data_IF_554080275034
#
_entry.id   IF_554080275034
#
_cell.length_a   1.000
_cell.length_b   1.000
_cell.length_c   1.000
_cell.angle_alpha   90.00
_cell.angle_beta   90.00
_cell.angle_gamma   90.00
#
_symmetry.space_group_name_H-M   'P 1'
#
loop_
_entity.id
_entity.type
_entity.pdbx_description
1 polymer ?
#
# COMPACT_ATOMS: atom_id res chain seq x y z
N UNK A 1 -13.08 -37.22 -26.16
CA UNK A 1 -11.77 -37.46 -26.83
C UNK A 1 -10.83 -38.21 -27.10
N UNK A 2 -9.84 -38.02 -25.35
CA UNK A 2 -8.47 -38.81 -25.81
C UNK A 2 -9.32 -40.35 -25.86
N UNK A 3 -10.60 -40.05 -24.90
CA UNK A 3 -11.52 -41.56 -24.44
C UNK A 3 -12.11 -42.20 -25.31
N UNK A 4 -12.46 -40.89 -26.70
CA UNK A 4 -13.24 -41.40 -28.21
C UNK A 4 -11.73 -42.03 -28.89
N UNK A 5 -11.10 -41.83 -29.15
CA UNK A 5 -9.68 -42.48 -30.04
C UNK A 5 -9.61 -43.17 -29.31
N UNK A 6 -9.35 -43.70 -27.70
CA UNK A 6 -8.98 -45.42 -27.61
C UNK A 6 -10.00 -45.46 -27.81
N UNK A 7 -11.73 -45.60 -27.77
CA UNK A 7 -12.35 -46.46 -28.00
C UNK A 7 -12.51 -46.93 -29.60
N UNK A 8 -12.25 -46.01 -30.84
CA UNK A 8 -11.55 -46.39 -31.75
C UNK A 8 -10.77 -47.42 -32.23
N UNK A 9 -9.75 -47.95 -30.77
CA UNK A 9 -8.89 -48.63 -31.05
C UNK A 9 -7.36 -48.30 -31.43
N UNK A 10 -7.40 -47.16 -31.03
CA UNK A 10 -5.88 -46.37 -31.29
C UNK A 10 -4.72 -46.46 -30.23
N UNK A 11 -3.96 -46.90 -30.46
CA UNK A 11 -2.33 -46.91 -29.52
C UNK A 11 -2.60 -45.72 -28.76
N UNK A 12 -2.68 -45.41 -27.41
CA UNK A 12 -2.77 -44.25 -26.22
C UNK A 12 -1.63 -43.27 -26.92
N UNK A 13 -0.64 -43.27 -27.05
CA UNK A 13 0.29 -42.15 -27.61
C UNK A 13 -0.08 -41.72 -29.40
N UNK A 14 -0.66 -42.33 -29.99
CA UNK A 14 -1.47 -41.72 -31.31
C UNK A 14 -2.54 -41.21 -31.16
N UNK A 15 -3.50 -41.83 -30.35
CA UNK A 15 -5.08 -40.99 -29.36
C UNK A 15 -4.79 -39.71 -29.20
N UNK A 16 -3.43 -39.63 -28.24
CA UNK A 16 -2.75 -38.69 -27.96
C UNK A 16 -2.71 -37.03 -28.71
N UNK A 17 -1.63 -37.98 -29.52
CA UNK A 17 -1.54 -36.88 -30.66
C UNK A 17 -2.52 -36.61 -31.58
N UNK A 18 -3.62 -37.13 -31.99
CA UNK A 18 -4.96 -37.02 -32.94
C UNK A 18 -5.99 -36.09 -31.81
N UNK A 19 -5.69 -36.09 -30.38
CA UNK A 19 -6.72 -35.34 -29.78
C UNK A 19 -6.15 -33.80 -29.79
N UNK A 20 -4.70 -34.11 -29.84
CA UNK A 20 -3.60 -32.65 -29.98
C UNK A 20 -3.69 -31.59 -31.31
N UNK A 21 -3.82 -32.64 -32.11
CA UNK A 21 -4.01 -32.34 -33.85
C UNK A 21 -5.23 -31.80 -33.97
N UNK A 22 -6.81 -32.30 -33.55
CA UNK A 22 -7.85 -31.58 -33.72
C UNK A 22 -8.77 -30.57 -32.78
N UNK A 23 -8.23 -30.69 -31.50
CA UNK A 23 -8.77 -29.63 -30.83
C UNK A 23 -7.49 -28.36 -30.69
N UNK A 24 -6.39 -29.02 -31.52
CA UNK A 24 -5.50 -27.49 -30.89
C UNK A 24 -4.72 -27.94 -29.78
N UNK A 25 -3.68 -27.20 -29.70
CA UNK A 25 -2.95 -27.28 -28.63
C UNK A 25 -3.36 -26.94 -27.60
N UNK A 26 -3.63 -27.72 -26.45
CA UNK A 26 -4.37 -27.06 -24.92
C UNK A 26 -3.56 -25.96 -24.45
N UNK A 27 -2.33 -25.71 -24.46
CA UNK A 27 -1.56 -24.38 -24.35
C UNK A 27 -2.16 -22.75 -25.07
N UNK A 28 -2.53 -23.16 -26.75
CA UNK A 28 -2.86 -22.28 -27.32
C UNK A 28 -4.10 -21.96 -26.87
N UNK A 29 -4.85 -22.83 -26.63
CA UNK A 29 -6.70 -22.62 -26.20
C UNK A 29 -6.95 -21.73 -24.97
N UNK A 30 -5.69 -22.64 -24.16
CA UNK A 30 -5.83 -21.49 -22.60
C UNK A 30 -5.41 -20.13 -23.03
N UNK A 31 -4.28 -19.80 -23.75
CA UNK A 31 -3.74 -18.45 -23.76
C UNK A 31 -4.86 -17.52 -24.51
N UNK A 32 -5.34 -18.14 -25.47
CA UNK A 32 -6.84 -17.55 -26.37
C UNK A 32 -7.56 -17.42 -25.40
N UNK A 33 -8.34 -18.28 -24.46
CA UNK A 33 -9.32 -18.01 -23.90
C UNK A 33 -9.01 -16.89 -22.92
N UNK A 34 -7.71 -16.85 -21.72
CA UNK A 34 -6.86 -15.83 -21.47
C UNK A 34 -7.17 -14.43 -21.89
N UNK A 35 -6.55 -14.92 -23.19
CA UNK A 35 -6.96 -13.38 -23.81
C UNK A 35 -8.00 -12.57 -24.69
N UNK A 36 -9.08 -13.92 -24.18
CA UNK A 36 -10.78 -13.21 -24.70
C UNK A 36 -11.67 -12.54 -23.35
N UNK A 37 -11.14 -13.67 -22.72
CA UNK A 37 -11.71 -13.59 -21.20
C UNK A 37 -11.37 -12.10 -20.60
N UNK A 38 -10.23 -11.35 -20.57
CA UNK A 38 -9.50 -10.18 -19.85
C UNK A 38 -8.50 -9.50 -21.17
N UNK A 39 -9.51 -8.91 -22.37
CA UNK A 39 -8.39 -8.28 -23.09
C UNK A 39 -8.20 -7.10 -22.62
N UNK A 40 -8.32 -6.72 -22.07
CA UNK A 40 -7.81 -5.41 -20.81
C UNK A 40 -7.05 -5.36 -19.61
N UNK A 41 -6.97 -6.86 -19.63
CA UNK A 41 -5.52 -7.09 -18.76
C UNK A 41 -4.32 -6.12 -18.37
N UNK A 42 -4.40 -6.56 -19.77
CA UNK A 42 -2.37 -5.48 -19.63
C UNK A 42 -2.45 -3.60 -19.36
N UNK A 43 -3.99 -3.30 -19.97
CA UNK A 43 -4.21 -2.38 -19.92
C UNK A 43 -4.75 -1.70 -18.39
N UNK A 44 -5.37 -2.41 -17.81
CA UNK A 44 -5.42 -2.70 -16.66
C UNK A 44 -4.31 -2.34 -15.26
N UNK A 45 -3.58 -3.58 -15.99
CA UNK A 45 -2.11 -3.26 -15.29
C UNK A 45 -1.41 -2.19 -15.48
N UNK A 46 -1.14 -1.55 -16.51
CA UNK A 46 -0.53 -0.45 -16.76
C UNK A 46 -1.36 0.75 -16.31
N UNK A 47 -2.14 0.45 -15.97
CA UNK A 47 -3.55 1.67 -15.06
C UNK A 47 -3.15 1.63 -13.82
N UNK A 48 -2.81 0.44 -13.48
CA UNK A 48 -2.44 0.25 -11.82
C UNK A 48 -0.68 0.90 -11.62
N UNK A 49 0.14 0.62 -12.73
CA UNK A 49 1.43 1.20 -12.20
C UNK A 49 1.66 2.70 -12.23
N UNK A 50 1.02 3.29 -13.17
CA UNK A 50 0.31 4.40 -13.43
C UNK A 50 0.40 5.09 -12.08
N UNK A 51 -0.96 4.37 -11.32
CA UNK A 51 -1.81 4.93 -10.28
C UNK A 51 -0.17 4.65 -9.06
N UNK A 52 0.11 3.44 -9.12
CA UNK A 52 1.26 3.08 -7.56
C UNK A 52 2.57 4.69 -8.49
N UNK A 53 2.69 4.80 -9.15
CA UNK A 53 4.29 5.68 -9.58
C UNK A 53 3.56 7.27 -9.12
N UNK A 54 2.13 7.67 -9.26
CA UNK A 54 1.74 8.52 -8.95
C UNK A 54 1.44 8.80 -7.63
N UNK A 55 1.48 7.62 -6.89
CA UNK A 55 1.15 7.44 -5.60
C UNK A 55 2.86 7.69 -4.44
N UNK A 56 3.31 7.11 -5.57
CA UNK A 56 4.86 7.29 -4.75
C UNK A 56 5.61 8.41 -5.00
N UNK A 57 4.75 9.58 -6.08
CA UNK A 57 5.29 10.70 -5.89
C UNK A 57 4.92 11.96 -4.98
N UNK A 58 3.41 11.44 -4.84
CA UNK A 58 2.76 11.77 -3.70
C UNK A 58 3.46 12.04 -2.44
N UNK A 59 3.84 10.54 -2.14
CA UNK A 59 4.42 10.19 -0.71
C UNK A 59 5.85 10.84 -0.56
N UNK A 60 6.79 10.93 -1.53
CA UNK A 60 7.96 11.43 -1.62
C UNK A 60 7.37 12.69 -1.14
N UNK A 61 6.94 13.46 -2.22
CA UNK A 61 6.76 15.21 -2.10
C UNK A 61 5.93 15.03 -0.46
N UNK A 62 4.79 14.54 0.45
CA UNK A 62 4.21 14.66 1.37
C UNK A 62 5.62 14.54 2.16
N UNK A 63 6.54 13.34 1.93
CA UNK A 63 7.12 12.92 2.97
C UNK A 63 8.55 14.37 3.16
N UNK A 64 8.88 14.34 1.81
CA UNK A 64 10.37 14.90 1.99
C UNK A 64 9.95 16.56 2.26
N UNK A 65 9.00 17.17 1.65
CA UNK A 65 9.00 18.67 1.24
C UNK A 65 7.65 18.86 2.26
N UNK A 66 6.50 17.91 2.71
CA UNK A 66 5.26 18.26 3.26
C UNK A 66 5.42 18.50 4.90
N UNK A 67 6.33 18.78 6.09
CA UNK A 67 6.21 19.22 6.59
C UNK A 67 5.94 20.54 7.54
N UNK A 68 5.09 20.15 8.43
CA UNK A 68 4.26 21.53 8.50
C UNK A 68 4.85 22.42 10.14
N UNK A 69 5.15 23.19 9.50
CA UNK A 69 6.15 24.74 10.55
C UNK A 69 4.70 25.28 10.78
N UNK A 70 4.37 25.91 12.01
CA UNK A 70 3.69 26.60 12.54
C UNK A 70 4.43 28.29 12.34
N UNK A 71 4.29 28.69 11.43
CA UNK A 71 4.61 30.17 11.66
C UNK A 71 3.74 30.75 12.67
N UNK A 72 4.62 31.34 13.88
CA UNK A 72 4.06 32.25 14.75
C UNK A 72 4.75 33.66 13.64
N UNK A 73 3.39 34.18 13.24
CA UNK A 73 3.49 36.14 12.77
C UNK A 73 2.67 36.10 14.11
N UNK A 74 3.52 37.10 15.13
CA UNK A 74 3.10 38.48 15.72
C UNK A 74 1.61 39.06 15.73
N UNK A 75 0.23 38.04 15.68
CA UNK A 75 -0.77 39.09 16.50
C UNK A 75 -1.99 38.40 14.93
N UNK A 76 -1.67 37.62 14.20
CA UNK A 76 -3.31 37.25 13.57
C UNK A 76 -3.41 35.76 12.62
N UNK A 77 -4.48 35.66 13.00
CA UNK A 77 -5.28 34.18 12.41
C UNK A 77 -3.97 33.05 11.98
N UNK A 78 -4.57 31.87 12.29
CA UNK A 78 -3.98 30.49 11.84
C UNK A 78 -4.51 30.44 10.80
N UNK A 79 -3.44 30.88 9.74
CA UNK A 79 -3.01 30.21 8.09
C UNK A 79 -2.14 28.67 8.53
N UNK A 80 -2.42 27.29 7.80
CA UNK A 80 -2.02 26.35 7.70
C UNK A 80 -1.41 26.53 6.43
N UNK A 81 0.01 27.18 6.19
CA UNK A 81 0.57 27.21 4.57
C UNK A 81 1.59 25.75 4.96
N UNK A 82 1.76 24.99 3.80
CA UNK A 82 2.90 24.26 3.54
C UNK A 82 4.43 25.11 3.43
N UNK A 83 4.80 25.15 4.83
CA UNK A 83 6.11 25.81 4.75
C UNK A 83 7.37 24.62 4.63
N UNK A 84 8.41 25.20 4.00
CA UNK A 84 9.11 24.38 3.62
C UNK A 84 10.26 24.60 4.80
N UNK A 85 10.67 23.48 5.51
CA UNK A 85 11.57 23.95 6.87
C UNK A 85 12.77 23.23 6.13
N UNK A 86 13.85 23.29 5.96
CA UNK A 86 15.09 23.05 5.81
C UNK A 86 15.53 23.25 6.88
N UNK A 87 15.50 22.87 8.05
CA UNK A 87 16.18 22.94 9.33
C UNK A 87 17.43 22.19 9.45
N UNK A 88 18.45 22.27 9.80
CA UNK A 88 19.28 21.45 10.52
C UNK A 88 18.97 20.14 11.80
N UNK A 89 18.30 19.35 11.44
CA UNK A 89 17.76 18.58 12.73
C UNK A 89 18.53 17.02 12.88
N UNK A 90 19.79 17.30 13.14
CA UNK A 90 20.52 16.67 13.81
C UNK A 90 19.82 15.75 15.19
N UNK A 91 18.41 15.58 15.51
CA UNK A 91 17.73 15.11 16.22
C UNK A 91 17.32 13.46 16.22
N UNK A 92 17.47 12.72 16.92
CA UNK A 92 16.85 11.45 16.19
C UNK A 92 16.35 11.20 17.90
N UNK A 93 15.28 10.54 17.68
CA UNK A 93 14.29 10.08 18.32
C UNK A 93 14.45 8.65 18.66
N UNK A 94 14.98 7.50 19.15
CA UNK A 94 15.87 6.38 18.77
C UNK A 94 15.10 5.36 20.26
N UNK A 95 14.86 6.31 21.12
CA UNK A 95 14.04 5.37 22.29
C UNK A 95 12.55 5.35 22.14
N UNK A 96 11.83 4.03 22.02
CA UNK A 96 10.67 3.67 21.65
C UNK A 96 10.02 4.57 22.70
N UNK A 97 8.59 4.85 22.09
CA UNK A 97 7.23 5.34 22.98
C UNK A 97 7.88 6.37 23.71
N UNK A 98 8.83 6.90 24.00
CA UNK A 98 9.57 8.75 24.84
C UNK A 98 9.36 9.34 23.77
N UNK A 99 8.69 9.71 22.56
CA UNK A 99 8.58 10.64 22.03
C UNK A 99 6.98 10.87 22.10
N UNK A 100 5.91 9.53 21.94
CA UNK A 100 4.80 8.88 21.46
C UNK A 100 4.25 9.86 22.88
N UNK A 101 4.51 9.62 23.91
CA UNK A 101 3.94 9.99 25.37
C UNK A 101 4.15 11.26 25.55
N UNK A 102 5.54 12.29 25.12
CA UNK A 102 5.65 13.85 24.96
C UNK A 102 4.61 14.47 24.04
N UNK A 103 4.41 13.67 22.94
CA UNK A 103 3.04 14.23 22.67
C UNK A 103 1.52 13.57 23.11
N UNK A 104 1.32 12.66 23.45
CA UNK A 104 0.05 12.91 23.95
C UNK A 104 -0.06 13.65 25.40
N UNK A 105 1.15 13.67 25.71
CA UNK A 105 1.22 14.73 27.30
C UNK A 105 0.73 16.14 26.57
N UNK A 106 1.25 16.49 25.81
CA UNK A 106 1.17 17.83 25.08
C UNK A 106 -0.22 18.57 24.45
N UNK A 107 -0.47 17.37 23.39
CA UNK A 107 -2.54 17.61 23.16
C UNK A 107 -3.05 17.14 24.40
N UNK A 108 -3.03 16.43 25.42
CA UNK A 108 -3.51 16.76 26.55
C UNK A 108 -4.31 17.87 27.47
N UNK A 109 -3.08 18.03 27.58
CA UNK A 109 -2.24 19.33 28.42
C UNK A 109 -2.70 20.87 27.81
N UNK A 110 -2.88 20.77 26.76
CA UNK A 110 -3.40 21.74 25.86
C UNK A 110 -4.70 21.96 25.47
N UNK A 111 -5.30 20.44 25.46
CA UNK A 111 -7.14 20.00 25.70
C UNK A 111 -7.38 20.88 27.06
N UNK A 112 -6.46 20.60 28.35
CA UNK A 112 -6.97 20.83 29.77
C UNK A 112 -7.08 22.16 29.93
N UNK A 113 -5.38 22.82 29.28
CA UNK A 113 -5.12 24.19 29.81
C UNK A 113 -5.88 25.71 28.78
N UNK A 114 -6.08 25.63 27.85
CA UNK A 114 -6.15 26.29 26.81
C UNK A 114 -7.98 26.07 25.97
N UNK A 115 -8.54 24.85 26.10
CA UNK A 115 -9.36 24.74 25.85
C UNK A 115 -9.60 24.20 23.90
N UNK A 116 -8.24 24.11 23.58
CA UNK A 116 -8.32 24.05 22.11
C UNK A 116 -7.96 22.80 22.23
N UNK A 117 -8.52 22.08 21.30
CA UNK A 117 -8.35 20.90 20.76
C UNK A 117 -6.98 20.71 19.20
N UNK A 118 -5.73 20.56 20.31
CA UNK A 118 -4.97 20.79 19.17
C UNK A 118 -4.53 19.03 18.42
N UNK A 119 -5.20 19.45 17.35
CA UNK A 119 -5.28 18.07 16.47
C UNK A 119 -3.68 17.79 15.86
N UNK A 120 -2.77 18.09 16.53
CA UNK A 120 -1.56 18.21 15.73
C UNK A 120 -0.96 16.11 15.58
N UNK A 121 -1.42 15.66 16.88
CA UNK A 121 -0.81 14.36 17.77
C UNK A 121 -1.45 13.53 16.26
N UNK A 122 -3.00 13.70 16.38
CA UNK A 122 -3.38 12.89 15.12
C UNK A 122 -3.23 13.24 13.79
N UNK A 123 -3.35 14.83 13.47
CA UNK A 123 -2.75 14.80 12.09
C UNK A 123 -1.26 14.76 11.45
N UNK A 124 -0.03 13.69 12.46
CA UNK A 124 0.78 13.95 12.52
C UNK A 124 1.00 12.33 12.47
N UNK A 125 0.25 11.48 13.52
CA UNK A 125 0.03 9.83 13.47
C UNK A 125 -0.74 9.29 12.47
N UNK A 126 -2.22 9.98 12.25
CA UNK A 126 -3.20 9.50 11.38
C UNK A 126 -2.37 10.05 9.96
N UNK A 127 -1.88 11.02 9.67
CA UNK A 127 -1.14 11.20 8.23
C UNK A 127 -0.13 10.64 7.80
N UNK A 128 0.40 10.17 8.97
CA UNK A 128 1.68 9.39 8.48
C UNK A 128 1.33 7.95 8.16
N UNK A 129 0.08 7.10 9.06
CA UNK A 129 -0.57 6.14 9.12
C UNK A 129 -1.30 5.99 7.72
N UNK A 130 -1.73 7.26 7.10
CA UNK A 130 -2.66 7.23 5.95
C UNK A 130 -1.96 6.84 4.48
N UNK A 131 -0.94 7.24 4.99
CA UNK A 131 0.13 7.75 3.82
C UNK A 131 0.24 5.87 3.48
N UNK A 132 0.24 5.15 4.01
CA UNK A 132 1.18 3.62 3.98
C UNK A 132 -0.07 3.08 3.65
N UNK A 133 -1.61 3.77 4.01
CA UNK A 133 -2.44 2.33 3.42
C UNK A 133 -2.65 2.01 1.63
N UNK A 134 -2.29 3.02 1.09
CA UNK A 134 -2.28 2.66 -0.62
C UNK A 134 -1.48 1.71 -0.70
N UNK A 135 -0.32 1.57 0.22
CA UNK A 135 1.10 1.15 -0.22
C UNK A 135 0.48 -0.56 0.36
N UNK A 136 -0.25 -0.48 1.27
CA UNK A 136 -1.03 -2.10 1.96
C UNK A 136 -1.64 -2.73 0.62
N UNK A 137 -2.47 -1.49 0.32
CA UNK A 137 -3.37 -1.95 -1.11
C UNK A 137 -2.78 -2.65 -2.01
N UNK A 138 -1.65 -1.84 -2.67
CA UNK A 138 -0.32 -2.00 -3.84
C UNK A 138 0.36 -3.82 -3.97
N UNK A 139 0.61 -3.51 -2.90
CA UNK A 139 0.91 -5.12 -2.38
C UNK A 139 0.68 -6.67 -3.15
N UNK A 140 -0.48 -6.53 -2.38
CA UNK A 140 -1.52 -8.02 -3.38
C UNK A 140 -1.80 -8.02 -4.56
N UNK A 141 -1.71 -6.46 -5.18
CA UNK A 141 -2.14 -6.15 -6.94
C UNK A 141 -0.94 -6.03 -7.56
N UNK A 142 -0.23 -5.52 -7.25
CA UNK A 142 1.44 -5.61 -8.28
C UNK A 142 2.37 -6.44 -8.04
N UNK A 143 2.62 -6.77 -6.66
CA UNK A 143 4.09 -7.65 -6.29
C UNK A 143 3.05 -8.71 -5.50
N UNK A 144 1.94 -9.34 -5.69
CA UNK A 144 1.53 -10.51 -5.41
C UNK A 144 2.19 -10.86 -3.95
N UNK A 145 2.13 -9.97 -3.52
CA UNK A 145 2.43 -9.95 -1.77
C UNK A 145 0.82 -10.07 -1.02
N UNK A 146 0.39 -10.91 -0.22
CA UNK A 146 -0.95 -11.12 0.02
C UNK A 146 -0.39 -11.53 1.61
N UNK A 147 0.31 -12.42 2.46
CA UNK A 147 0.55 -12.81 3.19
C UNK A 147 0.68 -11.29 4.16
N UNK A 148 -0.14 -10.79 5.32
CA UNK A 148 -0.25 -9.86 6.00
C UNK A 148 1.03 -9.78 6.91
N UNK A 149 1.29 -10.86 7.00
CA UNK A 149 3.23 -10.45 7.74
C UNK A 149 4.43 -10.03 6.85
N UNK A 150 4.25 -10.49 5.88
CA UNK A 150 4.86 -9.84 5.04
C UNK A 150 4.60 -8.66 4.21
N UNK A 151 3.34 -8.16 4.40
CA UNK A 151 3.40 -6.77 3.76
C UNK A 151 3.76 -5.61 5.02
N UNK A 152 3.59 -6.04 6.61
CA UNK A 152 4.24 -5.41 7.39
C UNK A 152 5.69 -5.78 7.27
N UNK A 153 6.31 -6.46 7.21
CA UNK A 153 7.68 -6.33 7.35
C UNK A 153 8.06 -5.15 5.90
N UNK A 154 7.61 -5.99 4.61
CA UNK A 154 8.16 -4.33 3.97
C UNK A 154 7.78 -3.27 4.20
N UNK A 155 6.62 -3.05 4.81
CA UNK A 155 6.23 -1.74 5.02
C UNK A 155 6.92 -1.38 6.10
N UNK A 156 7.57 -2.07 7.00
CA UNK A 156 8.57 -1.19 7.74
C UNK A 156 9.87 -1.06 7.21
N UNK A 157 10.37 -1.86 6.03
CA UNK A 157 11.58 -1.77 5.46
C UNK A 157 11.78 -0.43 4.79
N UNK A 158 10.67 -0.76 4.05
CA UNK A 158 10.57 0.81 3.08
C UNK A 158 10.31 1.98 4.37
N UNK A 159 9.66 2.10 5.36
CA UNK A 159 9.66 3.13 6.16
C UNK A 159 10.65 2.98 6.95
N UNK A 160 11.48 2.50 7.10
CA UNK A 160 13.04 2.82 7.82
C UNK A 160 14.21 3.34 6.94
N UNK A 161 14.00 2.66 5.34
CA UNK A 161 14.64 3.95 4.35
C UNK A 161 13.99 4.83 3.91
N UNK A 162 12.41 5.29 4.17
CA UNK A 162 12.81 6.61 4.40
C UNK A 162 12.77 7.55 5.63
N UNK A 163 12.99 6.89 6.70
CA UNK A 163 13.51 7.57 8.01
C UNK A 163 14.81 7.85 7.67
N UNK A 164 15.48 6.91 6.89
CA UNK A 164 17.28 6.84 7.02
C UNK A 164 17.48 7.66 6.02
N UNK A 165 17.01 8.20 4.79
CA UNK A 165 16.73 8.97 4.04
C UNK A 165 16.77 10.31 4.13
N UNK A 166 15.53 10.76 5.07
CA UNK A 166 15.19 11.90 5.66
C UNK A 166 16.03 12.31 6.57
N UNK A 167 17.00 11.29 7.18
CA UNK A 167 18.19 11.65 8.43
C UNK A 167 19.25 12.13 7.46
N UNK A 168 19.66 11.15 6.32
CA UNK A 168 20.59 11.96 5.62
C UNK A 168 20.60 13.38 5.01
N UNK A 169 19.64 13.39 4.38
CA UNK A 169 18.77 14.58 3.77
C UNK A 169 18.29 15.79 4.46
N UNK A 170 18.22 15.65 5.91
CA UNK A 170 18.06 16.85 7.08
C UNK A 170 16.80 17.25 6.65
N UNK A 171 15.56 16.51 5.77
CA UNK A 171 14.43 16.96 5.85
C UNK A 171 13.69 16.29 6.93
N UNK A 172 13.94 15.20 7.53
CA UNK A 172 13.62 14.35 8.49
C UNK A 172 14.09 14.44 10.13
N UNK A 173 13.33 13.73 10.94
CA UNK A 173 14.22 13.35 12.30
C UNK A 173 14.34 11.71 12.14
N UNK A 174 14.94 11.24 12.59
CA UNK A 174 14.99 9.29 12.70
C UNK A 174 13.87 9.43 14.16
N UNK A 175 12.77 8.31 13.33
CA UNK A 175 11.98 8.29 14.63
C UNK A 175 11.26 6.96 14.37
N UNK A 176 11.41 6.27 15.44
CA UNK A 176 11.55 4.58 15.82
C UNK A 176 10.16 4.56 15.82
N UNK A 177 8.80 5.32 16.42
CA UNK A 177 7.95 4.94 16.36
C UNK A 177 6.83 5.02 14.91
N UNK A 178 7.31 5.43 14.16
CA UNK A 178 6.81 6.08 12.99
C UNK A 178 6.78 4.63 12.21
N UNK A 179 7.62 3.83 12.56
CA UNK A 179 7.81 2.15 12.32
C UNK A 179 5.95 1.40 12.44
N UNK A 180 5.60 2.12 13.66
CA UNK A 180 4.24 1.93 14.24
C UNK A 180 2.81 2.48 13.24
N UNK A 181 3.59 3.36 12.89
CA UNK A 181 2.72 4.03 11.77
C UNK A 181 2.77 3.71 10.29
N UNK A 182 3.59 3.02 10.16
CA UNK A 182 4.01 2.48 8.70
C UNK A 182 3.63 1.03 8.90
N UNK A 183 3.53 0.22 9.31
CA UNK A 183 3.11 -1.23 9.69
C UNK A 183 1.58 -0.79 9.83
N UNK A 184 1.00 -0.33 10.56
CA UNK A 184 -0.35 -0.10 10.67
C UNK A 184 -1.30 0.72 9.28
N UNK A 185 -0.53 1.54 9.19
CA UNK A 185 -1.35 2.40 7.74
C UNK A 185 -1.22 0.91 6.86
N UNK A 186 0.01 -0.12 6.55
CA UNK A 186 -0.28 -1.05 5.04
C UNK A 186 -0.91 -2.00 5.73
N UNK A 187 -1.21 -2.42 6.78
CA UNK A 187 -1.78 -3.69 7.25
C UNK A 187 -3.38 -3.10 6.84
N UNK A 188 -3.89 -1.91 7.78
CA UNK A 188 -5.25 -1.74 7.25
C UNK A 188 -5.69 -1.52 5.56
N UNK A 189 -4.65 -1.09 5.12
CA UNK A 189 -4.63 -1.20 3.67
C UNK A 189 -5.02 -2.34 2.91
N UNK A 190 -3.87 -3.57 3.56
CA UNK A 190 -4.44 -5.05 3.06
C UNK A 190 -5.90 -5.14 3.86
N UNK A 191 -6.14 -5.29 4.81
CA UNK A 191 -6.91 -5.33 5.48
C UNK A 191 -8.40 -4.95 4.50
N UNK A 192 -8.37 -3.35 4.05
CA UNK A 192 -9.40 -2.90 2.96
C UNK A 192 -9.64 -4.02 1.64
N UNK A 193 -8.40 -4.65 1.30
CA UNK A 193 -8.06 -5.54 0.07
C UNK A 193 -8.78 -6.44 0.03
N UNK A 194 -8.41 -7.38 1.69
CA UNK A 194 -9.03 -8.57 1.36
C UNK A 194 -10.68 -7.97 2.04
N UNK A 195 -10.89 -7.31 2.52
CA UNK A 195 -12.58 -7.26 2.84
C UNK A 195 -13.12 -7.52 1.20
N UNK A 196 -12.50 -6.62 0.49
CA UNK A 196 -13.09 -5.86 -1.18
C UNK A 196 -13.16 -7.61 -2.04
N UNK A 197 -12.26 -8.32 -1.46
CA UNK A 197 -12.21 -9.61 -2.29
C UNK A 197 -12.85 -10.91 -2.15
N UNK A 198 -12.97 -10.61 -0.38
CA UNK A 198 -14.41 -11.33 0.28
C UNK A 198 -16.17 -11.23 -0.62
N UNK A 199 -16.11 -9.46 -0.55
CA UNK A 199 -17.18 -9.77 -0.77
C UNK A 199 -17.60 -9.92 -2.55
N UNK A 200 -16.90 -9.51 -3.30
CA UNK A 200 -16.76 -10.15 -4.64
C UNK A 200 -16.84 -11.38 -4.78
N UNK A 201 -16.24 -12.28 -3.79
CA UNK A 201 -16.18 -13.63 -4.15
C UNK A 201 -17.83 -14.50 -3.57
N UNK A 202 -18.26 -13.43 -2.78
CA UNK A 202 -19.57 -13.78 -2.53
C UNK A 202 -21.01 -13.19 -3.07
N UNK A 203 -20.69 -12.05 -3.82
CA UNK A 203 -21.27 -12.07 -5.06
C UNK A 203 -21.22 -12.88 -6.34
N UNK A 204 -19.89 -13.30 -6.67
CA UNK A 204 -20.36 -14.32 -7.54
C UNK A 204 -20.99 -15.48 -7.56
N UNK A 205 -20.51 -16.03 -6.14
CA UNK A 205 -21.85 -17.55 -6.04
C UNK A 205 -23.12 -17.25 -5.83
N UNK A 206 -23.89 -15.64 -5.71
CA UNK A 206 -25.08 -15.81 -5.49
C UNK A 206 -25.25 -15.39 -7.01
N UNK A 207 -24.71 -15.40 -8.14
CA UNK A 207 -25.49 -14.88 -9.56
C UNK A 207 -25.33 -15.95 -9.95
N UNK A 208 -24.48 -17.36 -9.64
CA UNK A 208 -24.82 -18.61 -10.15
C UNK A 208 -25.42 -19.54 -9.56
N UNK A 209 -25.71 -19.54 -8.20
CA UNK A 209 -27.05 -20.33 -7.80
C UNK A 209 -28.59 -19.80 -8.30
#
# INVERSE_FOLDING_TARGET
MKMEYIDKGLQENDAEKCAVYDFGDAVVIHKGMEKSLHPFKKVYQLFLWFSFIGYIGIGVLVLFIGKYSRIMHEGFDEGVTLSFDWGNHFYHHLIPFKQMDREIYQSVFWVATRNAFDITFFSTAIGVGLLFIPLGFFFPLLFKVSAPHRIVIYSCIIGATVEWFQYLTHTGMLNVNDMIYYASGAFFGWFMYFCIGKLQSKRSRQVIA
#
